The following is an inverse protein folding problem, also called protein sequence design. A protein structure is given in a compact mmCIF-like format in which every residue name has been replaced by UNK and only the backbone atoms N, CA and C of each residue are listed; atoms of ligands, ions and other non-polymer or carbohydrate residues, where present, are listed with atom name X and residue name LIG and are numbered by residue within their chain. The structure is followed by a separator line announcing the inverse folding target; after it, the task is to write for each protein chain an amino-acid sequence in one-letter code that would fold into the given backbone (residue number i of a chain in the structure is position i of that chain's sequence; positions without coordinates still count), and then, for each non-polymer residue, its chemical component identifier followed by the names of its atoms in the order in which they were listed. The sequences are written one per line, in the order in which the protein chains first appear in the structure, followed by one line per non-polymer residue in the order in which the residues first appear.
data_IF_138442188882
#
_entry.id   IF_138442188882
#
_cell.length_a   1.000
_cell.length_b   1.000
_cell.length_c   1.000
_cell.angle_alpha   90.00
_cell.angle_beta   90.00
_cell.angle_gamma   90.00
#
_symmetry.space_group_name_H-M   'P 1'
#
loop_
_entity.id
_entity.type
_entity.pdbx_description
1 polymer ?
#
# COMPACT_ATOMS: atom_id res chain seq x y z
N UNK A 1 -85.07 20.30 -1.53
CA UNK A 1 -84.81 20.03 -1.83
C UNK A 1 -83.46 20.67 -2.23
N UNK A 2 -82.59 20.57 -0.96
CA UNK A 2 -81.24 21.33 -0.55
C UNK A 2 -80.15 20.56 -1.37
N UNK A 3 -79.38 21.22 -2.38
CA UNK A 3 -78.51 20.21 -2.97
C UNK A 3 -76.94 20.88 -2.19
N UNK A 4 -76.05 20.26 -1.27
CA UNK A 4 -75.15 20.40 -0.98
C UNK A 4 -73.90 20.25 -1.68
N UNK A 5 -73.13 21.12 -2.90
CA UNK A 5 -72.22 20.72 -3.16
C UNK A 5 -70.66 20.70 -2.42
N UNK A 6 -69.95 19.50 -2.10
CA UNK A 6 -68.92 19.26 -1.20
C UNK A 6 -67.62 19.94 -2.17
N UNK A 7 -66.71 20.52 -1.88
CA UNK A 7 -65.45 20.98 -2.80
C UNK A 7 -64.39 20.11 -1.83
N UNK A 8 -64.04 19.16 -2.92
CA UNK A 8 -62.71 18.34 -2.31
C UNK A 8 -61.29 18.94 -2.34
N UNK A 9 -60.99 20.14 -1.46
CA UNK A 9 -59.32 20.36 -1.77
C UNK A 9 -58.58 19.68 -1.78
N UNK A 10 -58.02 19.28 -3.30
CA UNK A 10 -56.76 18.16 -3.11
C UNK A 10 -55.74 19.39 -3.00
N UNK A 11 -54.90 18.61 -1.72
CA UNK A 11 -53.49 19.34 -1.46
C UNK A 11 -52.34 18.83 -1.80
N UNK A 12 -52.43 19.31 -3.14
CA UNK A 12 -51.06 18.63 -3.16
C UNK A 12 -49.58 19.37 -2.54
N UNK A 13 -49.24 18.04 -1.90
CA UNK A 13 -48.11 18.55 -1.34
C UNK A 13 -46.48 18.11 -2.22
N UNK A 14 -46.55 18.83 -2.05
CA UNK A 14 -45.00 19.41 -3.29
C UNK A 14 -43.41 18.90 -2.72
N UNK A 15 -43.24 18.08 -2.54
CA UNK A 15 -42.04 17.17 -1.57
C UNK A 15 -41.07 18.20 -2.48
N UNK A 16 -40.30 18.87 -2.00
CA UNK A 16 -39.15 19.51 -2.64
C UNK A 16 -38.15 18.07 -2.68
N UNK A 17 -37.90 16.98 -3.72
CA UNK A 17 -36.71 16.25 -3.37
C UNK A 17 -35.37 17.52 -3.55
N UNK A 18 -35.27 17.27 -2.50
CA UNK A 18 -33.68 18.28 -2.48
C UNK A 18 -32.88 17.45 -3.03
N UNK A 19 -32.19 17.87 -4.21
CA UNK A 19 -31.32 16.49 -4.74
C UNK A 19 -29.94 16.69 -4.06
N UNK A 20 -29.47 16.09 -4.07
CA UNK A 20 -28.26 15.45 -2.56
C UNK A 20 -27.53 15.70 -4.03
N UNK A 21 -26.74 16.72 -4.16
CA UNK A 21 -25.48 16.78 -5.12
C UNK A 21 -24.82 15.59 -4.46
N UNK A 22 -24.63 14.50 -5.16
CA UNK A 22 -23.97 13.42 -4.84
C UNK A 22 -22.38 14.10 -5.40
N UNK A 23 -21.62 13.50 -4.11
CA UNK A 23 -19.78 13.33 -4.23
C UNK A 23 -19.50 12.65 -5.51
N UNK A 24 -18.68 13.62 -6.19
CA UNK A 24 -18.01 13.19 -7.28
C UNK A 24 -16.47 12.27 -6.81
N UNK A 25 -16.60 11.52 -6.52
CA UNK A 25 -15.00 10.67 -6.22
C UNK A 25 -14.45 10.71 -7.01
N UNK A 26 -14.42 10.77 -8.40
CA UNK A 26 -13.42 10.33 -9.75
C UNK A 26 -11.97 11.47 -9.48
N UNK A 27 -11.25 10.99 -9.97
CA UNK A 27 -9.13 11.99 -10.15
C UNK A 27 -8.85 11.01 -9.30
N UNK A 28 -8.02 12.11 -9.06
CA UNK A 28 -6.57 12.26 -8.34
C UNK A 28 -6.59 12.82 -6.84
N UNK A 29 -6.04 11.98 -6.11
CA UNK A 29 -6.09 12.18 -4.55
C UNK A 29 -4.53 12.19 -3.95
N UNK A 30 -4.28 13.27 -2.80
CA UNK A 30 -3.53 13.24 -1.73
C UNK A 30 -4.18 12.34 -0.85
N UNK A 31 -3.31 11.80 -0.06
CA UNK A 31 -3.71 11.00 1.04
C UNK A 31 -2.51 11.07 2.51
N UNK A 32 -2.77 11.51 3.51
CA UNK A 32 -1.66 11.04 4.50
C UNK A 32 -2.09 10.44 5.44
N UNK A 33 -1.27 10.38 6.33
CA UNK A 33 -0.95 9.46 7.76
C UNK A 33 -0.49 10.33 8.61
N UNK A 34 -1.02 11.63 9.62
CA UNK A 34 -0.09 12.30 10.47
C UNK A 34 0.73 11.64 11.78
N UNK A 35 1.60 12.14 11.83
CA UNK A 35 2.45 11.10 12.69
C UNK A 35 2.69 11.77 14.28
N UNK A 36 3.41 11.44 15.37
CA UNK A 36 2.90 11.64 16.46
C UNK A 36 4.16 13.22 16.34
N UNK A 37 5.05 12.96 15.41
CA UNK A 37 6.68 14.02 15.34
C UNK A 37 5.82 15.33 14.79
N UNK A 38 4.46 15.07 13.81
CA UNK A 38 4.55 16.24 13.35
C UNK A 38 4.54 16.13 11.87
N UNK A 39 5.15 15.48 11.70
CA UNK A 39 5.41 14.80 10.36
C UNK A 39 4.72 13.78 9.81
N UNK A 40 4.16 13.60 8.30
CA UNK A 40 3.32 12.61 8.06
C UNK A 40 3.53 11.78 6.59
N UNK A 41 3.12 10.57 6.17
CA UNK A 41 3.23 9.48 5.70
C UNK A 41 2.24 9.58 4.82
N UNK A 42 2.60 10.57 3.27
CA UNK A 42 1.90 11.06 2.05
C UNK A 42 1.80 10.09 1.39
N UNK A 43 0.65 9.67 0.77
CA UNK A 43 0.40 9.12 -0.22
C UNK A 43 -0.72 9.47 -1.53
N UNK A 44 -0.28 8.87 -2.72
CA UNK A 44 -1.34 9.22 -4.08
C UNK A 44 -2.45 8.22 -4.13
N UNK A 45 -3.48 8.03 -4.36
CA UNK A 45 -4.23 7.20 -5.32
C UNK A 45 -5.04 8.00 -6.21
N UNK A 46 -5.99 7.20 -7.17
CA UNK A 46 -6.58 7.52 -8.11
C UNK A 46 -7.81 6.40 -8.11
N UNK A 47 -9.20 7.61 -8.54
CA UNK A 47 -10.28 6.83 -8.65
C UNK A 47 -10.76 6.67 -9.67
N UNK A 48 -11.24 5.67 -10.23
CA UNK A 48 -11.88 5.39 -11.39
C UNK A 48 -12.93 4.89 -11.84
N UNK A 49 -13.73 4.66 -12.84
CA UNK A 49 -14.55 3.33 -13.44
C UNK A 49 -13.87 2.39 -13.87
N UNK A 50 -14.28 1.00 -13.25
CA UNK A 50 -13.84 -0.08 -13.84
C UNK A 50 -15.02 -0.28 -15.40
N UNK A 51 -15.57 -1.26 -15.70
CA UNK A 51 -15.77 -1.92 -16.95
C UNK A 51 -17.23 -1.49 -16.76
N UNK A 52 -17.63 -1.73 -15.27
CA UNK A 52 -19.17 -1.92 -14.84
C UNK A 52 -19.71 -0.89 -14.26
N UNK A 53 -18.81 0.59 -14.49
CA UNK A 53 -18.98 1.88 -14.04
C UNK A 53 -18.87 1.94 -12.37
N UNK A 54 -18.07 0.77 -12.06
CA UNK A 54 -18.34 1.00 -10.49
C UNK A 54 -16.53 1.77 -10.33
N UNK A 55 -17.02 2.73 -9.00
CA UNK A 55 -15.74 2.88 -8.38
C UNK A 55 -14.67 1.95 -8.03
N UNK A 56 -13.23 2.29 -8.36
CA UNK A 56 -12.45 1.37 -8.13
C UNK A 56 -11.11 2.23 -7.83
N UNK A 57 -9.78 1.72 -6.58
CA UNK A 57 -9.14 2.63 -6.38
C UNK A 57 -8.08 2.53 -6.71
N UNK A 58 -6.80 3.02 -6.88
CA UNK A 58 -5.42 2.65 -6.98
C UNK A 58 -4.96 3.67 -6.34
N UNK A 59 -3.81 2.53 -5.46
CA UNK A 59 -2.46 3.79 -4.86
C UNK A 59 -1.33 3.56 -6.15
N UNK A 60 -0.96 4.90 -5.90
CA UNK A 60 0.33 5.02 -7.03
C UNK A 60 1.38 5.76 -6.18
N UNK A 61 2.47 4.79 -6.79
CA UNK A 61 4.14 5.43 -6.16
C UNK A 61 4.72 5.01 -7.44
N UNK A 62 4.80 6.42 -7.85
CA UNK A 62 5.53 6.96 -9.24
C UNK A 62 4.58 6.43 -10.32
N UNK A 63 5.51 5.33 -10.93
CA UNK A 63 4.84 4.30 -12.10
C UNK A 63 4.19 3.19 -11.51
N UNK A 64 4.08 2.38 -10.51
CA UNK A 64 3.56 1.83 -9.91
C UNK A 64 2.12 1.83 -9.70
N UNK A 65 1.04 1.61 -10.23
CA UNK A 65 -0.22 1.37 -10.43
C UNK A 65 -0.40 0.07 -9.16
N UNK A 66 -1.14 0.05 -8.07
CA UNK A 66 -1.68 -0.79 -7.22
C UNK A 66 -3.20 -1.03 -6.99
N UNK A 67 -3.56 -1.65 -7.60
CA UNK A 67 -5.42 -1.87 -7.02
C UNK A 67 -5.56 -2.21 -5.88
N UNK A 68 -5.90 -0.75 -5.16
CA UNK A 68 -6.61 -0.75 -3.88
C UNK A 68 -7.93 -1.32 -3.28
N UNK A 69 -8.85 -1.76 -4.49
CA UNK A 69 -9.91 -2.04 -4.10
C UNK A 69 -11.13 -1.52 -4.73
N UNK A 70 -12.53 -1.53 -4.39
CA UNK A 70 -13.99 -1.03 -4.51
C UNK A 70 -13.97 0.58 -3.32
N UNK A 71 -14.45 1.35 -4.11
CA UNK A 71 -14.66 2.24 -3.29
C UNK A 71 -16.40 2.50 -3.51
N UNK A 72 -16.58 2.96 -2.10
CA UNK A 72 -18.70 2.62 -1.97
C UNK A 72 -18.76 3.95 -1.64
N UNK A 73 -19.70 4.86 -2.05
CA UNK A 73 -20.41 6.00 -1.15
C UNK A 73 -21.82 5.36 -0.49
N UNK A 74 -21.20 5.80 0.96
CA UNK A 74 -22.64 5.27 2.52
C UNK A 74 -22.58 6.42 2.90
N UNK A 75 -23.58 6.70 2.74
CA UNK A 75 -24.18 8.55 3.26
C UNK A 75 -23.48 9.33 2.81
N UNK A 76 -22.74 10.11 3.97
CA UNK A 76 -21.70 11.27 4.04
C UNK A 76 -19.79 10.68 4.04
N UNK A 77 -20.00 9.53 3.61
CA UNK A 77 -18.89 8.71 3.68
C UNK A 77 -18.86 8.32 2.72
N UNK A 78 -17.31 8.10 1.69
CA UNK A 78 -16.42 7.11 1.05
C UNK A 78 -15.87 5.86 1.80
N UNK A 79 -15.98 4.80 1.26
CA UNK A 79 -15.50 3.57 2.36
C UNK A 79 -14.65 2.79 1.09
N UNK A 80 -13.33 2.71 1.03
CA UNK A 80 -12.41 2.08 0.23
C UNK A 80 -11.97 0.23 1.37
N UNK A 81 -12.66 -0.24 0.27
CA UNK A 81 -12.39 -2.06 1.26
C UNK A 81 -11.24 -2.47 0.07
N UNK A 82 -10.04 -2.49 0.98
CA UNK A 82 -9.25 -2.89 0.75
C UNK A 82 -8.72 -4.32 1.18
N UNK A 83 -10.00 -5.56 0.70
CA UNK A 83 -9.88 -6.95 0.87
C UNK A 83 -8.86 -7.63 1.17
N UNK A 84 -7.67 -7.53 0.04
CA UNK A 84 -6.58 -8.45 0.20
C UNK A 84 -5.57 -8.04 1.60
N UNK A 85 -5.76 -7.31 2.26
CA UNK A 85 -5.27 -6.95 3.36
C UNK A 85 -6.20 -6.74 4.71
N UNK A 86 -7.00 -6.80 4.85
CA UNK A 86 -8.24 -6.84 5.61
C UNK A 86 -8.23 -5.36 6.13
N UNK A 87 -8.32 -4.59 4.69
CA UNK A 87 -8.15 -3.15 5.84
C UNK A 87 -9.47 -2.58 4.75
N UNK A 88 -10.12 -1.13 5.90
CA UNK A 88 -10.78 -0.32 4.96
C UNK A 88 -10.81 0.89 5.33
N UNK A 89 -10.32 1.67 4.61
CA UNK A 89 -10.51 3.49 4.59
C UNK A 89 -11.44 3.88 4.34
N UNK A 90 -12.07 4.70 5.76
CA UNK A 90 -13.52 5.20 5.61
C UNK A 90 -12.78 6.75 5.64
N UNK A 91 -13.74 8.01 4.92
CA UNK A 91 -13.51 8.81 4.38
C UNK A 91 -15.03 9.97 4.60
N UNK A 92 -15.10 10.75 5.40
CA UNK A 92 -15.82 11.66 5.60
C UNK A 92 -16.24 12.60 4.49
N UNK A 93 -17.13 12.62 3.88
CA UNK A 93 -17.47 13.73 2.84
C UNK A 93 -18.49 14.57 3.30
N UNK A 94 -17.57 15.86 4.35
CA UNK A 94 -17.96 17.67 4.21
C UNK A 94 -17.85 18.20 3.59
N UNK A 95 -18.12 18.99 3.09
CA UNK A 95 -18.44 20.54 2.29
C UNK A 95 -16.75 20.97 2.12
N UNK A 96 -15.38 20.22 2.85
CA UNK A 96 -14.39 21.04 2.75
C UNK A 96 -13.66 20.32 1.63
N UNK A 97 -12.67 20.60 0.98
CA UNK A 97 -11.74 20.78 0.39
C UNK A 97 -10.47 19.58 1.20
N UNK A 98 -10.43 19.60 2.23
CA UNK A 98 -9.46 18.92 3.09
C UNK A 98 -10.46 17.74 3.85
N UNK A 99 -10.43 16.40 3.56
CA UNK A 99 -11.66 15.53 4.32
C UNK A 99 -10.73 14.87 4.71
N UNK A 100 -11.41 14.02 5.95
CA UNK A 100 -10.58 13.32 7.64
C UNK A 100 -11.14 11.93 7.26
N UNK A 101 -10.60 10.97 7.78
CA UNK A 101 -11.19 9.66 7.95
C UNK A 101 -10.05 8.93 8.96
N UNK A 102 -10.32 7.50 8.54
CA UNK A 102 -9.31 6.48 9.06
C UNK A 102 -9.03 5.09 8.31
N UNK A 103 -8.48 4.74 8.79
CA UNK A 103 -7.71 3.46 8.10
C UNK A 103 -7.76 2.08 9.31
N UNK A 104 -8.23 1.48 8.89
CA UNK A 104 -8.58 -0.18 10.09
C UNK A 104 -8.66 -1.18 9.49
N UNK A 105 -8.85 -2.36 10.73
CA UNK A 105 -8.88 -3.79 10.19
C UNK A 105 -10.61 -3.73 9.51
N UNK A 106 -11.14 -4.39 9.00
CA UNK A 106 -11.97 -4.74 8.45
C UNK A 106 -12.37 -5.89 9.40
N UNK A 107 -12.40 -6.76 9.58
CA UNK A 107 -12.56 -7.90 10.54
C UNK A 107 -13.10 -7.45 11.89
N UNK A 108 -12.35 -6.72 12.81
CA UNK A 108 -12.60 -6.17 14.18
C UNK A 108 -12.59 -5.01 14.64
N UNK A 109 -12.18 -3.82 13.67
CA UNK A 109 -11.98 -2.17 13.82
C UNK A 109 -10.77 -1.90 14.29
N UNK A 110 -9.79 -2.85 14.67
CA UNK A 110 -9.06 -2.37 15.34
C UNK A 110 -7.67 -2.39 14.42
N UNK A 111 -6.43 -1.17 15.16
CA UNK A 111 -5.35 -0.96 14.56
C UNK A 111 -6.44 0.13 13.62
N UNK A 112 -6.91 1.29 14.32
CA UNK A 112 -7.81 2.58 13.65
C UNK A 112 -6.37 3.92 13.92
N UNK A 113 -6.14 3.98 12.00
CA UNK A 113 -5.24 5.20 11.82
C UNK A 113 -5.64 6.54 11.38
N UNK A 114 -5.85 7.60 11.87
CA UNK A 114 -6.70 9.09 11.49
C UNK A 114 -5.51 8.73 9.79
N UNK A 115 -6.61 9.67 9.00
CA UNK A 115 -6.29 9.86 7.64
C UNK A 115 -6.66 11.31 7.46
N UNK A 116 -6.11 12.11 6.86
CA UNK A 116 -6.20 13.07 5.71
C UNK A 116 -5.77 13.20 4.19
N UNK A 117 -7.31 13.56 3.46
CA UNK A 117 -7.15 13.47 2.08
C UNK A 117 -7.79 14.59 1.24
N UNK A 118 -7.19 15.18 0.31
CA UNK A 118 -7.57 16.10 -0.70
C UNK A 118 -7.77 15.42 -2.01
N UNK A 119 -8.57 15.86 -2.39
CA UNK A 119 -9.17 15.43 -3.75
C UNK A 119 -8.25 16.55 -4.50
N UNK A 120 -8.01 15.87 -6.17
CA UNK A 120 -7.21 16.77 -7.06
C UNK A 120 -6.01 17.54 -6.39
N UNK A 121 -5.06 16.76 -5.75
CA UNK A 121 -3.55 17.17 -5.46
C UNK A 121 -2.67 15.91 -5.44
N UNK A 122 -1.97 16.33 -6.40
CA UNK A 122 -1.05 15.29 -6.64
C UNK A 122 0.44 15.13 -5.67
N UNK A 123 0.58 16.43 -5.17
CA UNK A 123 1.86 16.92 -4.54
C UNK A 123 1.74 16.18 -3.22
N UNK A 124 2.87 15.15 -3.64
CA UNK A 124 3.26 13.95 -2.71
C UNK A 124 4.41 14.69 -1.20
N UNK A 125 4.98 15.63 -1.75
CA UNK A 125 5.72 16.27 -0.70
C UNK A 125 5.58 17.88 -0.85
N UNK A 126 5.82 18.09 0.38
CA UNK A 126 5.96 19.88 0.18
C UNK A 126 6.98 20.44 0.62
N UNK A 127 8.07 21.22 -0.13
CA UNK A 127 9.15 21.72 0.32
C UNK A 127 9.48 23.38 0.91
N UNK A 128 9.57 23.90 1.72
CA UNK A 128 10.05 24.86 1.75
C UNK A 128 10.65 25.62 1.23
N UNK A 129 11.88 25.34 0.34
CA UNK A 129 12.58 25.60 -0.29
C UNK A 129 12.94 24.82 -1.73
N UNK A 130 12.80 25.06 -3.05
CA UNK A 130 13.10 24.18 -3.94
C UNK A 130 14.45 24.67 -4.58
N UNK A 131 15.77 23.39 -3.96
CA UNK A 131 16.99 23.34 -4.39
C UNK A 131 17.15 22.57 -5.56
N UNK A 132 18.61 22.53 -6.51
CA UNK A 132 18.48 21.86 -7.24
C UNK A 132 19.31 20.14 -6.31
N UNK A 133 18.59 19.13 -6.91
CA UNK A 133 18.87 17.97 -6.54
C UNK A 133 20.41 17.36 -6.39
N UNK A 134 21.21 16.75 -5.47
CA UNK A 134 22.43 15.69 -6.02
C UNK A 134 21.56 14.24 -6.73
N UNK A 135 22.76 14.05 -7.37
CA UNK A 135 21.89 12.77 -8.03
C UNK A 135 23.01 11.69 -7.40
N UNK A 136 21.58 10.82 -7.01
CA UNK A 136 21.67 9.75 -6.01
C UNK A 136 20.90 8.48 -6.50
N UNK A 137 20.52 8.42 -8.14
CA UNK A 137 20.71 7.22 -8.76
C UNK A 137 21.81 6.23 -8.70
N UNK A 138 21.36 5.38 -8.65
CA UNK A 138 22.16 3.87 -8.51
C UNK A 138 21.71 2.63 -7.78
N UNK A 139 22.67 2.07 -7.69
CA UNK A 139 22.82 0.60 -6.54
C UNK A 139 23.59 0.94 -5.43
N UNK A 140 22.72 0.58 -4.22
CA UNK A 140 23.67 0.21 -2.84
C UNK A 140 23.08 -0.63 -2.19
N UNK A 141 24.58 -0.78 -1.44
CA UNK A 141 24.72 -1.38 0.08
C UNK A 141 23.99 -1.23 1.11
N UNK A 142 22.83 -1.54 1.66
CA UNK A 142 21.84 -0.90 2.72
C UNK A 142 22.03 -1.15 3.78
N UNK A 143 21.53 -0.82 4.78
CA UNK A 143 21.92 -1.72 6.11
C UNK A 143 20.60 -0.81 7.37
N UNK A 144 19.56 -0.96 7.43
CA UNK A 144 18.70 -1.02 8.33
C UNK A 144 18.89 -1.16 9.66
N UNK A 145 19.17 -0.59 10.63
CA UNK A 145 18.84 -0.88 12.19
C UNK A 145 17.72 -0.72 13.12
N UNK A 146 17.68 -1.39 13.57
CA UNK A 146 16.44 -1.14 14.50
C UNK A 146 16.54 -1.13 15.67
N UNK A 147 15.70 -0.47 16.67
CA UNK A 147 16.02 0.12 18.46
C UNK A 147 16.37 -0.80 18.86
N UNK A 148 16.46 -1.88 18.71
CA UNK A 148 17.08 -3.08 19.36
C UNK A 148 19.23 -2.79 19.01
N UNK A 149 18.71 -2.63 17.87
CA UNK A 149 20.66 -2.49 17.67
C UNK A 149 20.38 -3.60 16.42
N UNK A 150 19.35 -4.45 16.47
CA UNK A 150 18.82 -5.34 15.07
C UNK A 150 19.31 -4.75 13.51
N UNK A 151 20.22 -4.83 12.62
CA UNK A 151 20.79 -4.94 11.43
C UNK A 151 19.98 -5.99 10.60
N UNK A 152 19.78 -5.19 9.31
CA UNK A 152 19.03 -5.91 8.02
C UNK A 152 19.95 -5.42 7.20
N UNK A 153 20.76 -6.21 6.18
CA UNK A 153 21.42 -5.81 4.89
C UNK A 153 20.29 -5.85 3.84
N UNK A 154 20.39 -5.42 2.69
CA UNK A 154 19.57 -5.03 1.85
C UNK A 154 20.52 -4.09 0.58
N UNK A 155 19.83 -4.62 -0.65
CA UNK A 155 20.37 -3.74 -1.88
C UNK A 155 18.81 -2.74 -2.07
N UNK A 156 19.30 -1.62 -2.48
CA UNK A 156 18.99 -0.40 -2.97
C UNK A 156 18.94 -0.14 -4.09
N UNK A 157 17.60 0.01 -5.01
CA UNK A 157 17.67 0.38 -6.32
C UNK A 157 17.07 1.76 -6.44
N UNK A 158 17.60 2.51 -6.77
CA UNK A 158 17.13 4.51 -6.58
C UNK A 158 17.47 4.62 -8.34
N UNK A 159 16.33 4.99 -8.54
CA UNK A 159 15.80 6.16 -10.09
C UNK A 159 15.83 7.17 -9.68
N UNK A 160 15.93 7.96 -10.60
CA UNK A 160 15.83 9.54 -10.44
C UNK A 160 15.86 10.31 -11.70
N UNK A 161 14.74 11.13 -11.56
CA UNK A 161 15.00 11.92 -12.67
C UNK A 161 14.52 13.68 -12.55
N UNK A 162 15.47 14.36 -12.50
CA UNK A 162 15.20 15.68 -12.07
C UNK A 162 15.21 15.93 -10.45
N UNK A 163 14.14 16.14 -9.96
CA UNK A 163 13.51 16.66 -8.27
C UNK A 163 13.29 15.75 -7.89
N UNK A 164 12.56 14.38 -9.37
CA UNK A 164 11.44 13.14 -8.48
C UNK A 164 12.31 11.84 -8.69
N UNK A 165 12.20 10.87 -7.75
CA UNK A 165 12.66 9.49 -7.94
C UNK A 165 11.73 8.74 -6.84
N UNK A 166 12.44 7.70 -7.46
CA UNK A 166 11.61 6.06 -6.53
C UNK A 166 13.17 5.60 -5.58
N UNK A 167 12.63 4.53 -4.84
CA UNK A 167 13.91 3.96 -4.27
C UNK A 167 12.96 2.20 -3.76
N UNK A 168 13.64 1.26 -4.56
CA UNK A 168 13.16 -0.48 -3.83
C UNK A 168 13.92 -0.61 -3.36
N UNK A 169 13.86 -2.01 -1.73
CA UNK A 169 14.76 -1.91 -1.18
C UNK A 169 14.74 -3.91 -1.46
N UNK A 170 15.61 -4.33 -2.02
CA UNK A 170 15.66 -5.21 -2.02
C UNK A 170 16.71 -6.57 -0.85
N UNK A 171 15.27 -7.35 -0.46
CA UNK A 171 15.97 -8.37 0.49
C UNK A 171 15.91 -10.00 0.56
N UNK A 172 16.49 -10.74 1.24
CA UNK A 172 16.50 -12.28 0.92
C UNK A 172 15.05 -12.40 1.18
N UNK A 173 14.32 -11.55 1.86
CA UNK A 173 12.59 -11.95 2.18
C UNK A 173 11.58 -11.34 0.81
N UNK A 174 12.42 -10.67 0.24
CA UNK A 174 11.68 -10.24 -0.99
C UNK A 174 12.03 -8.78 -1.21
N UNK A 175 11.33 -8.04 -2.19
CA UNK A 175 11.31 -6.35 -2.21
C UNK A 175 10.59 -5.99 -1.45
N UNK A 176 10.90 -4.38 -0.73
CA UNK A 176 10.23 -3.51 -0.48
C UNK A 176 8.96 -2.71 -0.92
N UNK A 177 8.77 -2.93 -2.33
CA UNK A 177 8.14 -2.00 -3.23
C UNK A 177 8.67 -1.04 -3.74
N UNK A 178 8.00 -0.30 -4.61
CA UNK A 178 8.40 1.10 -5.30
C UNK A 178 7.88 2.16 -4.09
N UNK A 179 8.48 2.69 -3.06
CA UNK A 179 8.54 4.01 -2.59
C UNK A 179 8.52 4.89 -3.95
N UNK A 180 7.93 6.03 -3.89
CA UNK A 180 8.12 7.04 -4.34
C UNK A 180 7.97 8.70 -3.37
N UNK A 181 8.74 9.45 -4.39
CA UNK A 181 9.02 10.91 -3.68
C UNK A 181 10.18 11.93 -4.31
N UNK A 182 10.73 12.88 -3.69
CA UNK A 182 11.56 13.65 -4.46
C UNK A 182 13.07 13.92 -3.66
N UNK A 183 13.78 14.47 -4.46
CA UNK A 183 14.94 14.82 -3.85
C UNK A 183 15.20 16.26 -4.35
N UNK A 184 15.75 17.09 -2.64
CA UNK A 184 16.17 18.57 -2.68
C UNK A 184 17.60 19.21 -2.12
N UNK A 185 18.21 19.51 -2.81
CA UNK A 185 19.40 19.82 -2.43
C UNK A 185 20.16 18.31 -2.24
N UNK A 186 20.85 18.23 -1.12
CA UNK A 186 20.84 16.91 -0.13
C UNK A 186 20.13 16.31 1.01
N UNK A 187 18.78 16.74 0.62
CA UNK A 187 17.75 16.24 1.39
C UNK A 187 17.18 15.03 0.51
N UNK A 188 16.56 14.00 0.62
CA UNK A 188 15.74 13.22 0.46
C UNK A 188 14.30 12.87 1.02
N UNK A 189 12.80 12.44 0.35
CA UNK A 189 11.96 12.25 1.13
C UNK A 189 10.84 11.43 -0.12
N UNK A 190 10.78 9.83 0.44
CA UNK A 190 10.01 9.02 -0.25
C UNK A 190 9.15 8.38 0.32
N UNK A 191 7.79 8.05 0.45
CA UNK A 191 6.88 7.31 0.94
C UNK A 191 6.13 6.14 0.09
N UNK A 192 5.72 5.21 0.96
CA UNK A 192 4.75 4.05 0.04
C UNK A 192 3.74 3.80 0.95
N UNK A 193 2.59 3.60 0.04
CA UNK A 193 1.27 2.64 0.78
C UNK A 193 1.02 2.15 -0.92
N UNK A 194 0.47 0.80 -0.39
CA UNK A 194 -0.59 -0.24 -1.31
C UNK A 194 -1.82 -0.15 -0.82
N UNK A 195 -2.09 0.54 0.30
CA UNK A 195 -3.37 -0.06 1.15
C UNK A 195 -2.61 -0.36 2.61
N UNK A 196 -1.48 -1.60 2.34
CA UNK A 196 -1.25 -1.90 3.88
C UNK A 196 0.10 -1.65 3.92
N UNK A 197 0.53 -1.01 5.17
CA UNK A 197 2.15 -0.66 5.66
C UNK A 197 2.71 0.30 4.96
N UNK A 198 1.84 1.77 6.20
CA UNK A 198 2.44 2.79 5.25
C UNK A 198 3.97 3.08 5.46
N UNK A 199 4.80 3.82 4.91
CA UNK A 199 6.11 3.48 4.97
C UNK A 199 6.46 5.57 4.51
N UNK A 200 7.63 5.78 4.96
CA UNK A 200 8.08 7.24 4.84
C UNK A 200 9.68 7.09 5.03
N UNK A 201 10.32 7.25 4.11
CA UNK A 201 11.88 7.46 4.10
C UNK A 201 12.13 8.76 3.65
N UNK A 202 13.22 9.29 4.88
CA UNK A 202 13.61 10.68 4.67
C UNK A 202 15.19 10.31 5.65
N UNK A 203 15.86 11.53 4.46
CA UNK A 203 17.65 11.51 5.22
C UNK A 203 18.31 12.68 4.29
N UNK A 204 19.75 12.33 4.49
CA UNK A 204 20.74 13.51 3.83
C UNK A 204 21.60 12.58 2.73
N UNK A 205 21.95 12.96 1.85
CA UNK A 205 23.07 12.97 1.48
C UNK A 205 24.68 13.44 2.34
N UNK A 206 25.24 12.65 2.21
CA UNK A 206 26.67 13.15 3.21
C UNK A 206 27.53 13.67 1.91
N UNK A 207 28.85 14.18 2.82
CA UNK A 207 29.81 15.12 2.05
C UNK A 207 30.21 13.65 0.82
N UNK A 208 30.62 12.01 1.93
CA UNK A 208 30.86 11.14 1.13
C UNK A 208 30.30 10.06 -0.64
N UNK A 209 29.02 10.95 -0.50
CA UNK A 209 28.28 10.43 -1.25
C UNK A 209 26.95 8.94 -0.52
N UNK A 210 27.27 8.77 0.97
CA UNK A 210 26.88 7.67 1.35
C UNK A 210 25.37 8.40 1.97
N UNK A 211 24.16 7.70 1.93
CA UNK A 211 22.84 8.10 2.71
C UNK A 211 22.72 7.76 3.91
N UNK A 212 22.10 8.44 5.17
CA UNK A 212 21.97 8.49 6.36
C UNK A 212 20.20 9.00 6.18
N UNK A 213 19.67 8.18 6.76
CA UNK A 213 17.76 8.57 7.07
C UNK A 213 17.79 7.56 8.08
N UNK A 214 15.97 7.98 7.85
CA UNK A 214 15.13 7.23 8.67
C UNK A 214 14.45 6.36 7.83
N UNK A 215 13.78 4.88 8.37
CA UNK A 215 12.79 4.46 7.63
C UNK A 215 11.75 4.57 8.74
N UNK A 216 10.46 4.91 8.65
CA UNK A 216 9.48 5.10 9.40
C UNK A 216 8.10 4.99 8.90
N UNK A 217 7.27 3.55 9.78
CA UNK A 217 6.18 3.47 9.72
C UNK A 217 5.26 4.17 10.80
N UNK A 218 3.99 3.92 10.88
CA UNK A 218 2.94 4.11 12.25
C UNK A 218 3.50 3.94 13.28
N UNK A 219 4.20 2.69 13.09
CA UNK A 219 4.69 2.32 15.16
C UNK A 219 5.91 1.86 14.89
N UNK A 220 6.97 1.96 14.09
CA UNK A 220 8.03 1.80 14.01
C UNK A 220 8.93 2.82 13.57
N UNK A 221 10.54 2.77 13.94
CA UNK A 221 11.60 3.64 13.21
C UNK A 221 12.52 2.49 12.57
N UNK A 222 13.45 2.63 11.72
CA UNK A 222 14.80 2.20 11.27
C UNK A 222 15.45 2.80 10.88
N UNK A 223 16.85 3.31 11.41
CA UNK A 223 18.43 4.05 10.98
C UNK A 223 18.24 2.97 9.74
N UNK A 224 18.82 3.91 8.67
CA UNK A 224 18.81 3.63 7.34
C UNK A 224 20.82 4.29 7.07
N UNK A 225 21.72 3.64 6.83
CA UNK A 225 22.81 3.24 5.91
C UNK A 225 22.87 2.90 4.69
N UNK A 226 23.10 4.50 3.74
CA UNK A 226 23.55 3.19 2.86
C UNK A 226 24.67 3.85 1.36
N UNK A 227 25.18 2.79 1.01
CA UNK A 227 26.87 3.14 0.43
C UNK A 227 26.43 2.54 -1.24
N UNK A 228 26.62 3.35 -1.86
CA UNK A 228 26.77 3.43 -3.42
C UNK A 228 27.50 2.62 -3.73
N UNK A 229 27.03 1.31 -4.30
CA UNK A 229 27.94 0.22 -4.92
C UNK A 229 27.15 -0.60 -5.71
N UNK A 230 28.00 -0.68 -7.16
CA UNK A 230 27.00 -1.03 -8.43
C UNK A 230 27.27 -2.14 -8.16
N UNK A 231 28.02 -3.16 -7.40
CA UNK A 231 28.21 -4.40 -7.23
C UNK A 231 27.45 -5.32 -6.13
N UNK A 232 26.64 -4.30 -5.38
CA UNK A 232 26.15 -4.99 -4.38
C UNK A 232 24.91 -6.13 -4.53
N UNK A 233 25.43 -6.98 -3.59
CA UNK A 233 24.15 -7.99 -4.05
C UNK A 233 23.56 -8.99 -2.94
N UNK A 234 22.34 -9.63 -2.85
CA UNK A 234 21.79 -10.63 -2.04
C UNK A 234 22.78 -11.36 -2.18
N UNK A 235 22.99 -12.65 -0.77
CA UNK A 235 22.92 -13.92 -1.15
C UNK A 235 22.42 -14.53 -1.99
N UNK A 236 22.96 -15.91 -2.28
CA UNK A 236 22.49 -16.73 -3.33
C UNK A 236 20.96 -17.42 -2.60
N UNK A 237 19.79 -17.18 -3.06
CA UNK A 237 18.56 -17.50 -2.63
C UNK A 237 19.02 -19.12 -2.21
N UNK A 238 19.44 -19.91 -2.71
CA UNK A 238 19.48 -21.37 -2.81
C UNK A 238 20.18 -22.01 -1.36
N UNK A 239 21.20 -20.58 -1.08
CA UNK A 239 21.49 -20.83 0.53
C UNK A 239 20.78 -20.50 1.60
N UNK A 240 19.79 -19.85 1.46
CA UNK A 240 19.18 -19.28 2.30
C UNK A 240 17.40 -19.98 2.92
N UNK A 241 17.80 -21.22 2.01
CA UNK A 241 16.62 -22.22 2.51
C UNK A 241 17.17 -23.32 2.24
N UNK A 242 17.09 -24.24 3.41
CA UNK A 242 17.27 -25.53 3.77
C UNK A 242 16.71 -26.12 4.09
N UNK A 243 16.58 -27.71 4.15
CA UNK A 243 16.28 -28.97 4.72
C UNK A 243 16.98 -29.22 5.89
N UNK A 244 16.16 -28.90 7.55
CA UNK A 244 17.04 -29.34 8.62
C UNK A 244 17.57 -30.80 8.49
N UNK A 245 17.09 -31.42 7.38
CA UNK A 245 17.73 -33.07 8.10
C UNK A 245 17.75 -33.51 6.60
N UNK A 246 18.65 -33.00 5.87
CA UNK A 246 19.20 -33.79 4.39
C UNK A 246 18.83 -35.19 4.51
N UNK A 247 18.62 -35.91 5.13
CA UNK A 247 18.68 -37.59 4.85
C UNK A 247 16.85 -37.92 5.18
N UNK A 248 15.99 -36.92 5.50
CA UNK A 248 14.72 -37.11 5.50
C UNK A 248 14.02 -36.88 4.28
N UNK A 249 13.55 -37.09 3.04
CA UNK A 249 12.43 -36.26 2.48
C UNK A 249 11.23 -35.44 3.45
N UNK A 250 11.24 -34.42 2.50
CA UNK A 250 10.84 -32.75 2.98
C UNK A 250 8.94 -33.79 3.55
N UNK A 251 8.54 -33.62 4.41
CA UNK A 251 7.04 -33.67 4.63
C UNK A 251 6.65 -33.00 5.45
N UNK A 252 4.85 -33.04 5.26
CA UNK A 252 4.07 -31.73 6.37
C UNK A 252 2.51 -32.16 6.37
N UNK A 253 1.96 -32.05 7.49
CA UNK A 253 0.29 -32.40 7.65
C UNK A 253 -0.31 -31.46 8.07
N UNK A 254 -0.85 -30.30 7.96
CA UNK A 254 -1.04 -29.48 8.42
C UNK A 254 -2.99 -29.24 7.44
N UNK A 255 -3.31 -28.66 8.65
CA UNK A 255 -4.92 -28.63 8.26
C UNK A 255 -5.34 -27.02 7.65
N UNK A 256 -6.26 -27.60 5.95
CA UNK A 256 -6.62 -27.00 5.41
C UNK A 256 -7.21 -25.99 5.75
N UNK A 257 -7.93 -24.88 5.33
CA UNK A 257 -8.96 -23.79 5.22
C UNK A 257 -10.12 -24.08 6.31
N UNK A 258 -10.71 -25.86 5.85
CA UNK A 258 -11.79 -26.30 6.38
C UNK A 258 -11.73 -27.14 7.89
N UNK A 259 -9.93 -27.14 7.90
CA UNK A 259 -9.87 -28.01 9.39
C UNK A 259 -9.17 -29.53 9.01
N UNK A 260 -9.86 -29.73 7.65
CA UNK A 260 -9.10 -31.10 7.19
C UNK A 260 -7.70 -31.22 6.76
N UNK A 261 -6.98 -32.13 7.28
CA UNK A 261 -5.31 -32.54 7.35
C UNK A 261 -5.50 -32.90 6.07
N UNK A 262 -3.92 -32.29 5.17
CA UNK A 262 -3.25 -32.43 4.22
C UNK A 262 -1.98 -32.81 4.19
N UNK A 263 -1.25 -33.56 3.83
CA UNK A 263 -0.18 -33.98 3.69
C UNK A 263 0.44 -34.45 2.59
N UNK A 264 1.42 -34.18 2.02
CA UNK A 264 2.45 -34.48 0.81
C UNK A 264 2.19 -36.13 0.57
N UNK A 265 1.90 -36.68 1.47
CA UNK A 265 1.38 -38.05 1.49
C UNK A 265 0.33 -38.44 0.45
N UNK A 266 -0.43 -37.66 0.69
CA UNK A 266 -1.91 -37.47 -0.20
C UNK A 266 -2.27 -38.11 -1.17
N UNK A 267 -2.62 -39.12 -2.01
CA UNK A 267 -2.46 -40.08 -3.15
C UNK A 267 -2.60 -38.86 -4.54
N UNK A 268 -3.41 -37.57 -4.28
CA UNK A 268 -3.56 -36.43 -4.70
C UNK A 268 -2.36 -35.96 -5.51
N UNK A 269 -1.24 -36.30 -4.96
CA UNK A 269 0.25 -35.57 -5.05
C UNK A 269 1.21 -36.52 -5.50
N UNK A 270 0.77 -38.06 -5.69
CA UNK A 270 2.03 -39.18 -5.87
C UNK A 270 2.02 -38.84 -7.74
N UNK A 271 3.40 -38.77 -7.72
CA UNK A 271 4.28 -38.40 -9.07
C UNK A 271 4.29 -36.99 -10.08
N UNK A 272 3.80 -36.46 -9.57
CA UNK A 272 3.61 -34.69 -9.33
C UNK A 272 4.39 -34.15 -9.39
N UNK A 273 5.15 -33.38 -9.56
CA UNK A 273 5.91 -32.19 -9.49
C UNK A 273 4.80 -31.16 -8.49
N UNK A 274 5.58 -30.51 -6.74
CA UNK A 274 4.60 -29.92 -6.41
C UNK A 274 6.07 -27.99 -6.19
N UNK A 275 5.08 -27.42 -6.74
CA UNK A 275 5.69 -26.02 -5.78
C UNK A 275 4.60 -26.01 -4.83
N UNK A 276 5.94 -25.34 -3.51
CA UNK A 276 5.44 -25.32 -2.31
C UNK A 276 5.98 -24.32 -2.13
N UNK A 277 5.04 -22.74 -1.89
CA UNK A 277 5.19 -21.76 -1.04
C UNK A 277 4.80 -21.34 -0.12
N UNK A 278 5.36 -20.85 0.99
CA UNK A 278 5.29 -20.18 2.77
C UNK A 278 5.02 -18.44 2.54
N UNK A 279 3.65 -17.93 2.57
CA UNK A 279 3.23 -17.33 2.70
C UNK A 279 2.63 -16.37 3.78
N UNK A 280 2.14 -15.22 3.42
CA UNK A 280 0.43 -14.71 4.35
C UNK A 280 -0.13 -14.19 3.56
N UNK A 281 -1.40 -14.16 4.09
CA UNK A 281 -2.29 -12.57 3.46
C UNK A 281 -1.87 -11.56 3.57
N UNK A 282 -1.26 -11.20 4.63
CA UNK A 282 -0.53 -9.35 4.75
C UNK A 282 0.67 -9.09 4.11
N UNK A 283 0.98 -10.35 2.92
CA UNK A 283 2.50 -9.99 2.00
C UNK A 283 1.85 -9.76 0.79
N UNK A 284 1.97 -8.54 0.41
CA UNK A 284 1.66 -8.21 -1.14
C UNK A 284 2.69 -8.90 -2.20
N UNK A 285 4.00 -9.12 -1.75
CA UNK A 285 4.24 -10.63 -3.12
C UNK A 285 4.13 -12.05 -3.26
N UNK A 286 3.69 -12.12 -2.19
CA UNK A 286 2.98 -13.41 -2.02
C UNK A 286 1.69 -13.82 -2.43
N UNK A 287 0.92 -12.49 -2.44
CA UNK A 287 0.02 -12.25 -3.51
C UNK A 287 0.21 -12.15 -4.89
N UNK A 288 0.85 -11.28 -5.51
CA UNK A 288 1.65 -11.39 -6.88
C UNK A 288 1.82 -12.88 -6.83
N UNK A 289 2.52 -13.55 -6.37
CA UNK A 289 3.35 -14.33 -6.44
C UNK A 289 2.36 -15.44 -6.75
N UNK A 290 1.15 -15.54 -6.08
CA UNK A 290 0.26 -16.53 -5.48
C UNK A 290 -0.78 -16.69 -7.26
N UNK A 291 -0.99 -15.05 -7.62
CA UNK A 291 -1.66 -14.69 -8.71
C UNK A 291 -0.75 -15.49 -10.27
N UNK A 292 0.79 -15.36 -10.23
CA UNK A 292 1.58 -15.62 -11.29
C UNK A 292 1.56 -17.17 -11.29
N UNK A 293 1.29 -17.90 -9.82
CA UNK A 293 1.63 -19.51 -10.41
C UNK A 293 0.60 -20.01 -10.63
N UNK A 294 -1.01 -19.40 -9.93
CA UNK A 294 -2.55 -20.06 -10.50
C UNK A 294 -2.55 -19.59 -11.74
N UNK A 295 -1.82 -18.62 -12.46
CA UNK A 295 -2.10 -18.50 -13.89
C UNK A 295 -1.74 -19.44 -14.67
N UNK A 296 -0.20 -19.46 -14.17
CA UNK A 296 0.79 -20.60 -14.97
C UNK A 296 0.44 -21.93 -14.69
N UNK A 297 -0.04 -22.37 -13.82
CA UNK A 297 -0.79 -23.44 -13.32
C UNK A 297 -2.30 -23.83 -14.69
N UNK A 298 -2.96 -22.79 -14.68
CA UNK A 298 -4.02 -22.84 -15.68
C UNK A 298 -3.38 -23.29 -17.10
N UNK A 299 -2.09 -22.51 -17.25
CA UNK A 299 -1.89 -22.44 -18.39
C UNK A 299 -1.12 -23.74 -19.22
N UNK A 300 -0.41 -24.44 -18.20
CA UNK A 300 0.10 -25.71 -18.07
C UNK A 300 -0.59 -27.03 -17.66
#
# INVERSE_FOLDING_TARGET
MRQAIFFSFLFFFCQSIKSQNSFNPLGEWRGSFPLYNGEEIPFNFSVRNDSLGKYVVYFINGSEEYYGGQLIQVKDSLQIWINQFDRLMTIGIKNNKILKGNWRRQTNGEDAYPIVVEQNNTQRFIWEKQTAPQNIAGKYEVVFTNDSGKQIKAVGLINQEGNKGGVTFLRPSGDSRYSYGSIQGTEFKFSLFIGYSPLLFTGSIEVDGSLKGIQQGLKSVQLIRAYKNEAAALPDPSTLTQLKNNQQPFNFSLPNITGKKISLEDSIYFNKPIILTIGGTWCPNCADEAKFLSNWYKAN
#
